data_IF_949324150982
#
_entry.id   IF_949324150982
#
_cell.length_a   1.000
_cell.length_b   1.000
_cell.length_c   1.000
_cell.angle_alpha   90.00
_cell.angle_beta   90.00
_cell.angle_gamma   90.00
#
_symmetry.space_group_name_H-M   'P 1'
#
loop_
_entity.id
_entity.type
_entity.pdbx_description
1 polymer ?
#
# COMPACT_ATOMS: atom_id res chain seq x y z
N UNK A 1 16.68 -1.83 15.72
CA UNK A 1 15.75 -1.49 14.37
C UNK A 1 16.60 -2.07 13.41
N UNK A 2 15.92 -2.86 12.14
CA UNK A 2 16.59 -3.54 11.72
C UNK A 2 17.38 -2.29 10.48
N UNK A 3 18.18 -2.90 10.24
CA UNK A 3 19.10 -2.58 8.80
C UNK A 3 18.01 -2.75 7.53
N UNK A 4 18.66 -1.69 6.54
CA UNK A 4 18.56 -1.95 4.88
C UNK A 4 19.86 -2.99 4.70
N UNK A 5 19.47 -4.24 3.37
CA UNK A 5 20.24 -4.69 3.31
C UNK A 5 21.12 -5.10 2.08
N UNK A 6 20.42 -4.07 1.47
CA UNK A 6 21.10 -3.26 0.11
C UNK A 6 21.30 -2.21 0.10
N UNK A 7 20.70 -1.20 1.20
CA UNK A 7 21.36 0.13 0.83
C UNK A 7 21.69 0.84 2.29
N UNK A 8 21.51 1.56 1.83
CA UNK A 8 21.90 3.21 2.99
C UNK A 8 21.31 4.50 2.90
N UNK A 9 20.15 4.83 3.24
CA UNK A 9 19.57 5.83 3.00
C UNK A 9 20.39 7.38 3.02
N UNK A 10 20.93 7.60 4.09
CA UNK A 10 21.50 8.43 4.79
C UNK A 10 22.88 9.10 3.32
N UNK A 11 22.75 7.62 2.90
CA UNK A 11 24.45 7.86 1.52
C UNK A 11 23.45 8.63 0.29
N UNK A 12 23.05 8.62 -0.40
CA UNK A 12 21.87 8.49 -1.29
C UNK A 12 21.80 10.44 -1.27
N UNK A 13 22.30 10.68 -2.69
CA UNK A 13 21.62 11.66 -3.49
C UNK A 13 20.01 11.55 -3.84
N UNK A 14 19.40 13.43 -3.72
CA UNK A 14 18.10 13.23 -3.65
C UNK A 14 17.00 12.23 -4.88
N UNK A 15 17.93 12.31 -5.89
CA UNK A 15 17.64 11.51 -7.31
C UNK A 15 17.57 10.34 -7.08
N UNK A 16 18.65 9.56 -6.40
CA UNK A 16 19.03 7.71 -6.19
C UNK A 16 17.80 7.63 -4.86
N UNK A 17 17.42 8.45 -4.03
CA UNK A 17 17.24 8.60 -2.61
C UNK A 17 15.47 8.33 -3.56
N UNK A 18 15.10 9.32 -4.16
CA UNK A 18 13.54 8.58 -4.60
C UNK A 18 13.66 7.80 -5.74
N UNK A 19 14.42 7.44 -6.64
CA UNK A 19 14.01 6.33 -7.59
C UNK A 19 14.41 4.99 -6.56
N UNK A 20 14.86 5.22 -5.67
CA UNK A 20 15.02 3.57 -4.85
C UNK A 20 13.73 3.15 -4.16
N UNK A 21 13.26 4.63 -3.46
CA UNK A 21 11.73 4.33 -2.58
C UNK A 21 10.22 4.89 -3.21
N UNK A 22 10.78 4.80 -4.62
CA UNK A 22 9.46 5.60 -5.52
C UNK A 22 8.13 4.80 -5.29
N UNK A 23 8.52 3.39 -5.47
CA UNK A 23 7.32 2.27 -5.58
C UNK A 23 7.16 1.63 -3.66
N UNK A 24 7.51 2.69 -2.88
CA UNK A 24 6.86 2.17 -1.59
C UNK A 24 5.49 2.48 -1.04
N UNK A 25 5.53 3.75 -1.91
CA UNK A 25 3.77 4.15 -2.17
C UNK A 25 3.37 4.17 -3.39
N UNK A 26 2.30 3.50 -3.95
CA UNK A 26 1.71 2.71 -5.05
C UNK A 26 1.70 4.03 -6.12
N UNK A 27 2.01 4.46 -7.01
CA UNK A 27 2.54 5.18 -7.94
C UNK A 27 2.52 6.63 -7.23
N UNK A 28 3.41 6.61 -5.97
CA UNK A 28 3.35 8.25 -5.34
C UNK A 28 4.76 8.41 -4.53
N UNK A 29 5.48 8.74 -5.95
CA UNK A 29 7.28 9.09 -5.51
C UNK A 29 6.95 10.23 -4.41
N UNK A 30 6.07 11.16 -4.67
CA UNK A 30 5.92 12.45 -3.72
C UNK A 30 6.15 12.30 -2.14
N UNK A 31 5.95 10.96 -1.59
CA UNK A 31 6.31 10.49 -0.31
C UNK A 31 7.47 10.60 -0.02
N UNK A 32 8.73 9.94 -1.03
CA UNK A 32 10.40 9.89 -0.70
C UNK A 32 10.74 11.00 -0.74
N UNK A 33 10.48 11.93 -2.15
CA UNK A 33 10.50 13.17 -2.11
C UNK A 33 10.37 14.13 -1.18
N UNK A 34 9.30 13.97 -0.38
CA UNK A 34 8.93 14.88 0.78
C UNK A 34 9.76 14.33 2.05
N UNK A 35 9.96 12.88 2.37
CA UNK A 35 11.15 12.56 3.00
C UNK A 35 11.90 13.23 3.19
N UNK A 36 12.81 13.17 1.51
CA UNK A 36 14.32 13.29 1.61
C UNK A 36 14.49 14.69 2.15
N UNK A 37 13.32 15.62 1.37
CA UNK A 37 13.33 17.05 1.43
C UNK A 37 12.89 17.95 3.54
N UNK A 38 12.80 17.00 3.46
CA UNK A 38 12.63 16.73 5.24
C UNK A 38 13.81 16.84 6.37
N UNK A 39 14.95 16.36 5.27
CA UNK A 39 16.34 15.68 5.90
C UNK A 39 16.28 14.70 6.53
N UNK A 40 17.36 14.32 6.12
CA UNK A 40 17.57 12.33 6.45
C UNK A 40 18.73 12.77 7.54
N UNK A 41 18.61 11.89 8.70
CA UNK A 41 19.83 11.66 9.83
C UNK A 41 19.96 9.93 9.93
N UNK A 42 21.22 9.67 10.81
CA UNK A 42 21.81 8.23 10.77
C UNK A 42 21.00 7.28 11.42
N UNK A 43 19.61 7.78 12.27
CA UNK A 43 18.24 6.96 12.89
C UNK A 43 17.37 6.33 11.47
N UNK A 44 17.62 7.28 10.02
CA UNK A 44 16.49 6.98 9.09
C UNK A 44 17.33 5.77 7.84
N UNK A 45 18.62 5.26 8.51
CA UNK A 45 18.95 3.72 7.92
C UNK A 45 18.57 3.15 8.42
N UNK A 46 17.39 2.82 9.55
CA UNK A 46 16.75 1.62 9.86
C UNK A 46 15.38 1.98 9.58
N UNK A 47 15.40 0.58 9.06
CA UNK A 47 13.40 0.43 8.23
C UNK A 47 12.68 0.91 9.24
N UNK A 48 12.56 0.91 10.72
CA UNK A 48 11.19 0.93 11.58
C UNK A 48 11.43 2.35 11.31
N UNK A 49 12.72 3.15 11.28
CA UNK A 49 12.12 5.09 11.57
C UNK A 49 12.40 5.45 10.29
N UNK A 50 12.62 4.67 9.03
CA UNK A 50 12.17 5.42 7.77
C UNK A 50 11.16 5.28 7.14
N UNK A 51 10.52 4.34 7.85
CA UNK A 51 9.06 3.57 7.91
C UNK A 51 7.76 4.69 8.46
N UNK A 52 8.60 4.98 9.74
CA UNK A 52 7.50 5.55 10.43
C UNK A 52 7.53 7.25 10.30
N UNK A 53 8.70 7.36 9.36
CA UNK A 53 8.57 8.95 8.94
C UNK A 53 8.22 9.23 7.23
N UNK A 54 7.95 8.24 6.39
CA UNK A 54 7.36 8.31 5.56
C UNK A 54 5.73 8.16 6.03
N UNK A 55 5.52 7.52 6.77
CA UNK A 55 3.92 7.28 7.63
C UNK A 55 3.66 8.66 7.95
N UNK A 56 4.00 8.97 8.40
CA UNK A 56 4.06 10.67 9.47
C UNK A 56 3.78 11.72 7.70
N UNK A 57 4.95 11.42 7.03
CA UNK A 57 4.63 12.17 5.75
C UNK A 57 3.33 12.52 4.95
N UNK A 58 2.64 11.23 5.02
CA UNK A 58 1.10 10.36 4.24
C UNK A 58 0.50 10.99 5.03
N UNK A 59 0.59 10.85 6.80
CA UNK A 59 -0.44 11.14 7.44
C UNK A 59 -0.84 13.05 7.27
N UNK A 60 0.36 13.85 7.38
CA UNK A 60 0.36 14.81 7.42
C UNK A 60 -0.11 16.01 6.30
N UNK A 61 -0.07 14.91 4.78
CA UNK A 61 -0.33 15.63 3.42
C UNK A 61 -1.87 15.76 3.72
N UNK A 62 -2.17 16.77 2.99
CA UNK A 62 -3.88 16.55 2.48
C UNK A 62 -4.40 15.86 2.22
N UNK A 63 -5.54 16.19 2.42
CA UNK A 63 -6.37 14.81 2.14
C UNK A 63 -6.84 14.38 1.17
N UNK A 64 -6.60 15.52 0.11
CA UNK A 64 -6.36 15.63 -1.72
C UNK A 64 -4.96 14.48 -1.98
N UNK A 65 -4.05 14.89 -1.57
CA UNK A 65 -3.13 13.67 -1.88
C UNK A 65 -3.01 12.24 -1.09
N UNK A 66 -3.31 12.12 0.13
CA UNK A 66 -4.02 11.01 0.70
C UNK A 66 -5.13 10.27 -0.45
N UNK A 67 -6.26 11.19 -0.58
CA UNK A 67 -7.26 10.46 -1.86
C UNK A 67 -6.36 9.69 -2.86
N UNK A 68 -5.86 10.73 -3.45
CA UNK A 68 -5.19 10.14 -4.97
C UNK A 68 -4.07 8.58 -4.75
N UNK A 69 -3.31 9.12 -3.28
CA UNK A 69 -2.25 7.53 -3.21
C UNK A 69 -3.60 6.71 -2.61
N UNK A 70 -4.88 6.49 -1.85
CA UNK A 70 -5.81 5.19 -2.08
C UNK A 70 -5.95 5.19 -3.50
N UNK A 71 -6.37 6.30 -4.35
CA UNK A 71 -7.26 5.66 -5.53
C UNK A 71 -6.03 5.21 -6.71
N UNK A 72 -4.90 4.96 -6.40
CA UNK A 72 -3.55 4.85 -7.20
C UNK A 72 -3.10 3.43 -7.02
N UNK A 73 -3.61 2.96 -5.87
CA UNK A 73 -3.49 1.39 -5.37
C UNK A 73 -4.95 0.74 -6.23
N UNK A 74 -4.09 -0.57 -7.03
CA UNK A 74 -5.03 -1.50 -7.94
C UNK A 74 -6.21 -2.24 -6.72
N UNK A 75 -7.16 -2.42 -7.47
CA UNK A 75 -8.04 -3.23 -7.02
C UNK A 75 -7.40 -4.66 -6.62
N UNK A 76 -8.09 -5.22 -5.25
CA UNK A 76 -7.44 -6.56 -5.09
C UNK A 76 -8.51 -7.87 -5.94
N UNK A 77 -7.94 -8.61 -6.96
CA UNK A 77 -8.27 -9.81 -7.66
C UNK A 77 -8.75 -8.62 -9.00
N UNK A 78 -8.41 -7.75 -9.26
CA UNK A 78 -8.92 -6.63 -9.99
C UNK A 78 -8.82 -6.98 -11.33
N UNK A 79 -9.40 -5.96 -12.75
CA UNK A 79 -8.46 -6.29 -14.32
C UNK A 79 -7.28 -5.94 -14.13
N UNK A 80 -7.04 -5.65 -13.10
CA UNK A 80 -5.31 -5.34 -13.64
C UNK A 80 -4.58 -6.75 -13.06
N UNK A 81 -4.95 -7.15 -12.18
CA UNK A 81 -4.54 -8.72 -11.89
C UNK A 81 -4.59 -9.47 -12.64
N UNK A 82 -5.94 -9.72 -13.29
CA UNK A 82 -6.09 -10.65 -14.53
C UNK A 82 -5.40 -10.59 -15.75
N UNK A 83 -5.35 -9.41 -16.18
CA UNK A 83 -4.78 -8.60 -17.38
C UNK A 83 -2.87 -9.04 -17.13
N UNK A 84 -2.46 -8.51 -16.03
CA UNK A 84 -0.95 -8.87 -15.46
C UNK A 84 -0.37 -7.21 -15.15
N UNK A 85 -1.23 -6.41 -15.53
CA UNK A 85 -1.04 -4.86 -15.13
C UNK A 85 -0.93 -4.67 -14.36
N UNK A 86 -0.75 -4.67 -12.96
CA UNK A 86 -0.02 -4.87 -11.93
C UNK A 86 1.52 -4.37 -11.64
N UNK A 87 1.79 -3.70 -10.67
CA UNK A 87 3.35 -3.50 -10.64
C UNK A 87 4.21 -4.31 -9.96
N UNK A 88 5.13 -4.85 -10.24
CA UNK A 88 5.69 -5.99 -9.33
C UNK A 88 5.30 -6.08 -8.40
N UNK A 89 5.38 -5.46 -7.12
CA UNK A 89 5.07 -5.57 -5.76
C UNK A 89 3.78 -5.46 -5.24
N UNK A 90 2.64 -4.87 -5.91
CA UNK A 90 1.74 -5.40 -6.11
C UNK A 90 1.54 -6.99 -6.76
N UNK A 91 2.00 -7.33 -7.66
CA UNK A 91 1.57 -9.12 -7.91
C UNK A 91 2.37 -9.63 -7.19
N UNK A 92 3.29 -9.47 -6.53
CA UNK A 92 4.14 -10.31 -5.31
C UNK A 92 3.03 -10.38 -4.08
N UNK A 93 2.55 -9.49 -3.94
CA UNK A 93 1.32 -9.06 -2.26
C UNK A 93 0.33 -10.09 -2.94
N UNK A 94 -0.41 -9.94 -4.26
CA UNK A 94 -1.74 -10.36 -4.44
C UNK A 94 -1.25 -11.86 -4.49
N UNK A 95 0.22 -12.67 -5.29
CA UNK A 95 0.04 -13.86 -5.51
C UNK A 95 0.77 -14.36 -3.82
N UNK A 96 1.06 -13.92 -3.10
CA UNK A 96 1.26 -14.51 -1.55
C UNK A 96 -0.07 -14.71 -1.12
N UNK A 97 -1.26 -14.28 -1.32
CA UNK A 97 -1.93 -14.27 -0.68
C UNK A 97 -3.24 -15.21 -1.54
N UNK A 98 -2.75 -15.88 -2.07
CA UNK A 98 -3.43 -16.92 -3.01
C UNK A 98 -4.75 -16.73 -4.19
N UNK A 99 -4.53 -15.06 -4.55
CA UNK A 99 -5.24 -14.84 -5.35
C UNK A 99 -5.43 -15.21 -6.53
N UNK A 100 -4.40 -15.31 -6.93
CA UNK A 100 -4.33 -16.08 -8.27
C UNK A 100 -4.95 -16.98 -8.29
N UNK A 101 -5.40 -18.00 -7.31
CA UNK A 101 -5.90 -19.28 -7.60
C UNK A 101 -7.07 -19.31 -6.96
N UNK A 102 -8.40 -17.95 -6.74
CA UNK A 102 -9.39 -18.11 -6.67
C UNK A 102 -10.54 -18.82 -7.92
N UNK A 103 -11.18 -19.62 -7.50
CA UNK A 103 -12.38 -19.78 -8.04
C UNK A 103 -13.24 -19.09 -8.87
N UNK A 104 -13.86 -18.87 -9.78
CA UNK A 104 -14.71 -18.42 -10.92
C UNK A 104 -15.66 -17.34 -9.51
N UNK A 105 -16.47 -18.29 -8.47
CA UNK A 105 -17.23 -17.82 -7.98
C UNK A 105 -16.29 -16.82 -6.60
N UNK A 106 -14.91 -16.87 -6.51
CA UNK A 106 -14.64 -16.21 -5.56
C UNK A 106 -14.24 -14.92 -6.49
N UNK A 107 -13.71 -15.27 -7.36
CA UNK A 107 -13.76 -13.83 -8.20
C UNK A 107 -14.74 -13.07 -8.72
N UNK A 108 -16.11 -13.47 -8.84
CA UNK A 108 -17.35 -13.03 -8.94
C UNK A 108 -17.64 -12.46 -7.56
N UNK A 109 -17.38 -12.48 -6.60
CA UNK A 109 -17.52 -11.86 -4.94
C UNK A 109 -16.60 -11.13 -4.63
N UNK A 110 -15.67 -11.09 -5.41
CA UNK A 110 -14.18 -10.19 -5.23
C UNK A 110 -14.86 -8.57 -6.11
N UNK A 111 -15.17 -9.25 -7.47
CA UNK A 111 -15.72 -8.14 -8.19
C UNK A 111 -16.89 -7.33 -7.71
N UNK A 112 -18.01 -7.71 -7.03
CA UNK A 112 -19.21 -7.60 -6.36
C UNK A 112 -18.74 -6.58 -5.04
N UNK A 113 -17.39 -7.12 -4.21
CA UNK A 113 -17.65 -6.31 -3.15
C UNK A 113 -16.32 -5.21 -3.78
N UNK A 114 -15.41 -4.91 -4.29
CA UNK A 114 -14.76 -4.06 -4.99
C UNK A 114 -16.36 -3.29 -5.67
N UNK A 115 -16.86 -3.13 -6.30
CA UNK A 115 -18.09 -2.15 -6.83
C UNK A 115 -18.82 -1.51 -5.88
N UNK A 116 -19.26 -2.64 -4.91
CA UNK A 116 -19.75 -2.23 -3.59
C UNK A 116 -18.90 -0.98 -2.79
N UNK A 117 -17.43 -1.48 -2.35
CA UNK A 117 -16.94 -0.70 -1.59
C UNK A 117 -16.77 0.44 -2.09
N UNK A 118 -16.19 0.78 -3.74
CA UNK A 118 -16.56 1.74 -4.38
C UNK A 118 -17.32 2.83 -4.74
N UNK A 119 -18.81 1.75 -4.49
CA UNK A 119 -19.89 2.99 -4.52
C UNK A 119 -20.09 4.03 -3.26
N UNK A 120 -19.83 2.67 -2.01
CA UNK A 120 -20.07 3.72 -0.86
C UNK A 120 -18.52 4.47 0.17
N UNK A 121 -17.63 4.21 -0.38
CA UNK A 121 -16.59 4.69 -0.13
C UNK A 121 -15.92 5.99 -0.99
N UNK A 122 -15.87 5.69 -2.41
CA UNK A 122 -15.62 6.14 -3.80
C UNK A 122 -13.91 6.36 -3.76
N UNK A 123 -13.29 5.24 -2.69
CA UNK A 123 -11.79 4.48 -3.00
C UNK A 123 -11.91 3.32 -3.19
N UNK A 124 -11.05 2.59 -3.71
CA UNK A 124 -10.34 0.98 -3.80
C UNK A 124 -10.66 0.57 -2.22
N UNK A 125 -11.01 -0.72 -1.67
CA UNK A 125 -10.57 -1.85 -1.17
C UNK A 125 -9.32 -1.62 -0.70
N UNK A 126 -8.46 -0.72 0.65
CA UNK A 126 -6.98 -1.39 0.26
C UNK A 126 -6.86 -2.19 1.22
N UNK A 127 -5.99 -3.61 1.51
CA UNK A 127 -5.54 -4.23 2.68
C UNK A 127 -4.36 -4.67 2.45
N UNK A 128 -3.14 -4.69 3.69
CA UNK A 128 -2.16 -5.60 3.93
C UNK A 128 -2.08 -6.45 3.65
N UNK A 129 -1.83 -7.72 2.37
CA UNK A 129 -2.28 -9.06 2.35
C UNK A 129 -0.86 -9.92 2.55
N UNK A 130 -0.13 -10.02 2.75
CA UNK A 130 1.20 -10.48 3.50
C UNK A 130 0.98 -11.48 4.58
N UNK A 131 1.37 -12.33 4.65
CA UNK A 131 0.34 -13.70 5.86
C UNK A 131 -1.00 -13.22 6.03
N UNK A 132 -2.33 -13.01 5.07
CA UNK A 132 -3.09 -13.54 5.17
C UNK A 132 -3.65 -14.18 3.76
N UNK A 133 -4.66 -14.65 3.94
CA UNK A 133 -5.40 -15.82 2.71
C UNK A 133 -6.95 -14.59 1.74
N UNK A 134 -6.83 -15.56 0.78
CA UNK A 134 -8.07 -14.89 0.27
C UNK A 134 -9.41 -14.76 0.95
N UNK A 135 -9.75 -16.01 1.88
CA UNK A 135 -11.11 -15.85 2.55
C UNK A 135 -10.52 -15.16 3.58
N UNK A 136 -10.18 -14.63 4.40
CA UNK A 136 -9.63 -13.39 5.42
C UNK A 136 -9.70 -11.85 4.40
N UNK A 137 -9.30 -12.33 3.07
CA UNK A 137 -9.65 -10.80 2.40
C UNK A 137 -11.16 -10.65 2.49
N UNK A 138 -11.89 -11.48 2.15
CA UNK A 138 -13.30 -11.48 1.73
C UNK A 138 -13.84 -11.05 2.74
N UNK A 139 -13.97 -11.81 4.05
CA UNK A 139 -14.26 -11.54 5.45
C UNK A 139 -14.21 -10.10 5.84
N UNK A 140 -12.98 -9.35 5.60
CA UNK A 140 -12.28 -8.35 5.88
C UNK A 140 -13.54 -6.96 4.89
N UNK A 141 -13.70 -7.33 3.50
CA UNK A 141 -14.55 -6.75 3.13
C UNK A 141 -15.86 -6.57 3.49
N UNK A 142 -16.36 -7.94 3.81
CA UNK A 142 -17.83 -7.85 4.89
C UNK A 142 -17.63 -7.23 6.11
N UNK A 143 -16.84 -6.91 6.40
CA UNK A 143 -16.80 -6.21 8.25
C UNK A 143 -16.78 -4.74 7.72
N UNK A 144 -15.36 -4.41 7.07
CA UNK A 144 -15.35 -2.57 6.38
C UNK A 144 -16.50 -2.38 5.77
N UNK A 145 -17.11 -2.73 4.95
CA UNK A 145 -18.57 -2.35 3.81
C UNK A 145 -19.74 -1.89 5.48
N UNK A 146 -19.53 -2.27 6.59
CA UNK A 146 -20.41 -1.54 7.25
C UNK A 146 -19.88 -0.64 8.31
N UNK A 147 -18.32 -0.05 7.81
CA UNK A 147 -17.94 1.41 8.72
C UNK A 147 -18.92 2.17 7.87
N UNK A 148 -18.38 3.43 8.98
CA UNK A 148 -18.51 4.71 8.41
C UNK A 148 -17.47 5.35 7.11
N UNK A 149 -17.59 6.42 6.74
CA UNK A 149 -16.65 6.95 5.47
C UNK A 149 -15.19 7.09 6.29
N UNK A 150 -15.32 8.33 7.59
CA UNK A 150 -14.33 8.50 7.94
C UNK A 150 -13.38 7.37 8.60
N UNK A 151 -13.80 6.14 9.43
CA UNK A 151 -13.31 4.82 10.27
C UNK A 151 -12.33 4.22 9.04
N UNK A 152 -13.21 4.40 7.40
CA UNK A 152 -12.69 3.09 6.24
C UNK A 152 -11.81 3.97 5.45
N UNK A 153 -11.52 5.70 5.74
CA UNK A 153 -10.78 6.13 5.54
C UNK A 153 -9.51 6.29 5.71
N UNK A 154 -9.46 6.19 7.40
CA UNK A 154 -8.43 6.02 8.66
C UNK A 154 -7.86 4.57 8.24
N UNK A 155 -8.66 3.79 7.95
CA UNK A 155 -8.49 1.92 7.96
C UNK A 155 -7.67 1.85 6.60
N UNK A 156 -7.83 2.90 5.85
CA UNK A 156 -7.65 2.23 3.88
C UNK A 156 -5.86 3.11 4.41
N UNK A 157 -5.61 4.27 5.11
CA UNK A 157 -4.17 4.60 5.42
C UNK A 157 -3.23 3.63 6.01
N UNK A 158 -3.79 3.54 7.23
CA UNK A 158 -3.32 2.50 8.29
C UNK A 158 -2.98 0.71 7.39
N UNK A 159 -3.63 0.37 6.41
CA UNK A 159 -3.15 -0.50 5.98
C UNK A 159 -2.35 -0.47 4.52
N UNK A 160 -2.52 0.54 3.71
CA UNK A 160 -1.24 1.52 3.12
C UNK A 160 0.29 1.46 3.59
N UNK A 161 0.50 2.09 4.55
CA UNK A 161 0.95 2.12 5.97
C UNK A 161 1.92 0.69 5.99
N UNK A 162 1.25 -0.43 6.33
CA UNK A 162 1.47 -1.59 6.54
C UNK A 162 2.40 -2.08 5.37
N UNK A 163 1.46 -1.89 4.26
CA UNK A 163 1.83 -2.47 2.59
C UNK A 163 3.16 -2.08 2.80
N UNK A 164 3.73 -0.08 3.13
CA UNK A 164 4.71 0.34 2.68
C UNK A 164 6.12 -0.13 3.67
N UNK A 165 5.34 -0.78 4.67
CA UNK A 165 6.84 -1.60 5.97
C UNK A 165 7.25 -2.63 5.15
N UNK A 166 6.01 -3.42 4.64
CA UNK A 166 6.34 -4.78 3.94
C UNK A 166 7.51 -4.38 2.93
N UNK A 167 7.12 -3.80 1.74
CA UNK A 167 8.17 -3.25 0.75
C UNK A 167 9.02 -2.81 1.39
N UNK A 168 9.41 -2.15 2.08
CA UNK A 168 10.82 -1.46 3.08
C UNK A 168 11.43 -2.73 3.67
N UNK A 169 10.71 -3.59 4.01
CA UNK A 169 11.19 -5.13 4.49
C UNK A 169 12.13 -5.79 3.36
N UNK A 170 11.40 -6.08 2.12
CA UNK A 170 12.07 -6.24 1.42
C UNK A 170 13.08 -6.09 0.71
N UNK A 171 13.60 -4.89 0.81
CA UNK A 171 14.82 -4.13 0.64
C UNK A 171 16.23 -4.35 1.38
#
# INVERSE_FOLDING_TARGET
MTEFRSCQPTTMDRDTFVAHFADVYEHSPWVAEAVYDQGLNAEDDHIENLHLKMASTLLNADQGKQLALINAHPDLAGRAAVNGELTESSTKEQAGAGIDQCSAEEFEKFTSYNNSYKSRFNFPFIMAVKGANRYQILESFEMRLGNDSETEFATAIQEINKIAMFRLWDM
#
